data_IF_587581157093
#
_entry.id   IF_587581157093
#
_cell.length_a   1.000
_cell.length_b   1.000
_cell.length_c   1.000
_cell.angle_alpha   90.00
_cell.angle_beta   90.00
_cell.angle_gamma   90.00
#
_symmetry.space_group_name_H-M   'P 1'
#
loop_
_entity.id
_entity.type
_entity.pdbx_description
1 polymer ?
#
# COMPACT_ATOMS: atom_id res chain seq x y z
N UNK A 1 5.44 -13.08 -10.31
CA UNK A 1 5.10 -13.94 -8.89
C UNK A 1 6.96 -13.18 -8.07
N UNK A 2 8.08 -13.62 -8.76
CA UNK A 2 9.22 -12.78 -8.15
C UNK A 2 9.21 -11.34 -8.09
N UNK A 3 8.84 -10.75 -9.50
CA UNK A 3 9.58 -9.18 -9.24
C UNK A 3 8.14 -8.50 -8.48
N UNK A 4 7.04 -8.93 -8.07
CA UNK A 4 6.05 -8.68 -7.59
C UNK A 4 6.49 -8.51 -5.70
N UNK A 5 6.85 -9.88 -5.48
CA UNK A 5 7.18 -10.23 -3.93
C UNK A 5 7.83 -9.89 -3.27
N UNK A 6 9.41 -10.15 -4.39
CA UNK A 6 10.86 -10.32 -4.32
C UNK A 6 11.39 -9.03 -4.57
N UNK A 7 10.86 -8.46 -5.74
CA UNK A 7 11.63 -7.52 -5.98
C UNK A 7 12.53 -7.70 -6.75
N UNK A 8 12.73 -8.68 -7.38
CA UNK A 8 13.83 -9.05 -8.34
C UNK A 8 13.52 -9.06 -9.61
N UNK A 9 14.05 -8.84 -10.48
CA UNK A 9 13.61 -8.95 -12.50
C UNK A 9 14.26 -9.92 -12.58
N UNK A 10 13.88 -9.92 -14.06
CA UNK A 10 13.99 -11.61 -14.62
C UNK A 10 15.53 -11.56 -14.81
N UNK A 11 16.16 -10.64 -14.84
CA UNK A 11 17.99 -11.09 -14.56
C UNK A 11 18.60 -10.93 -13.39
N UNK A 12 17.66 -10.83 -12.28
CA UNK A 12 18.53 -10.84 -11.41
C UNK A 12 18.35 -9.94 -10.04
N UNK A 13 18.13 -8.91 -10.96
CA UNK A 13 18.60 -7.88 -10.35
C UNK A 13 17.85 -7.39 -9.03
N UNK A 14 17.76 -6.35 -8.15
CA UNK A 14 16.34 -5.85 -7.36
C UNK A 14 16.35 -4.58 -8.25
N UNK A 15 14.80 -4.67 -8.03
CA UNK A 15 13.99 -3.66 -9.04
C UNK A 15 13.97 -2.75 -7.78
N UNK A 16 14.75 -1.13 -8.34
CA UNK A 16 14.09 -0.41 -7.90
C UNK A 16 12.48 0.30 -7.78
N UNK A 17 12.19 1.12 -7.09
CA UNK A 17 10.99 1.85 -6.75
C UNK A 17 9.76 0.70 -6.97
N UNK A 18 10.07 -0.77 -6.70
CA UNK A 18 9.11 -2.00 -6.32
C UNK A 18 9.10 -1.78 -4.69
N UNK A 19 7.88 -1.47 -4.54
CA UNK A 19 7.36 -1.51 -2.83
C UNK A 19 7.09 -3.28 -2.89
N UNK A 20 8.59 -3.91 -2.99
CA UNK A 20 8.08 -5.61 -3.08
C UNK A 20 7.55 -6.00 -1.73
N UNK A 21 8.14 -5.21 -0.74
CA UNK A 21 7.84 -5.35 0.74
C UNK A 21 6.30 -5.03 1.29
N UNK A 22 5.84 -4.41 0.56
CA UNK A 22 3.84 -4.13 0.99
C UNK A 22 3.07 -5.04 0.48
N UNK A 23 3.94 -5.55 -0.82
CA UNK A 23 2.93 -6.67 -1.10
C UNK A 23 3.42 -8.35 -0.58
N UNK A 24 4.58 -8.28 -0.20
CA UNK A 24 4.75 -9.76 0.17
C UNK A 24 3.59 -10.70 0.94
N UNK A 25 3.12 -10.03 1.61
CA UNK A 25 1.83 -10.62 2.44
C UNK A 25 0.84 -11.10 1.86
N UNK A 26 0.89 -10.94 0.45
CA UNK A 26 -0.49 -11.42 -0.23
C UNK A 26 0.03 -13.02 -0.46
N UNK A 27 -0.91 -13.52 -0.24
CA UNK A 27 -1.19 -15.22 -0.90
C UNK A 27 -0.67 -15.30 -1.90
N UNK A 28 -0.55 -17.04 -2.24
CA UNK A 28 0.00 -17.28 -3.45
C UNK A 28 -1.64 -17.22 -4.29
N UNK A 29 -2.94 -17.41 -4.24
CA UNK A 29 -3.91 -17.20 -4.96
C UNK A 29 -4.01 -15.69 -5.27
N UNK A 30 -3.93 -14.59 -4.47
CA UNK A 30 -4.60 -13.22 -4.62
C UNK A 30 -3.12 -12.90 -5.33
N UNK A 31 -1.73 -13.08 -5.19
CA UNK A 31 -1.03 -13.04 -6.40
C UNK A 31 -0.65 -13.38 -7.98
N UNK A 32 -1.63 -14.68 -7.81
CA UNK A 32 -1.82 -15.37 -8.58
C UNK A 32 -3.48 -14.61 -9.74
N UNK A 33 -3.80 -14.10 -8.87
CA UNK A 33 -4.95 -13.91 -9.28
C UNK A 33 -4.73 -12.22 -9.73
N UNK A 34 -4.13 -11.47 -9.21
CA UNK A 34 -3.60 -9.69 -9.65
C UNK A 34 -2.57 -10.67 -10.93
N UNK A 35 -1.44 -11.50 -11.11
CA UNK A 35 -0.86 -11.71 -12.13
C UNK A 35 -1.63 -12.09 -13.34
N UNK A 36 -2.61 -12.62 -13.36
CA UNK A 36 -3.61 -13.48 -14.37
C UNK A 36 -4.50 -11.98 -14.68
N UNK A 37 -4.70 -11.07 -13.96
CA UNK A 37 -5.54 -9.75 -14.57
C UNK A 37 -4.41 -9.06 -15.07
N UNK A 38 -3.38 -8.85 -14.44
CA UNK A 38 -2.19 -8.16 -15.43
C UNK A 38 -2.02 -8.55 -17.13
N UNK A 39 -2.02 -9.38 -17.18
CA UNK A 39 -1.80 -10.69 -18.15
C UNK A 39 -3.10 -10.45 -19.21
N UNK A 40 -4.31 -10.15 -18.43
CA UNK A 40 -5.13 -10.06 -19.64
C UNK A 40 -5.25 -8.39 -20.32
N UNK A 41 -4.37 -7.53 -19.32
CA UNK A 41 -4.40 -6.49 -19.95
C UNK A 41 -3.94 -6.51 -21.14
N UNK A 42 -4.76 -5.46 -22.73
CA UNK A 42 -3.90 -5.26 -23.82
C UNK A 42 -2.36 -5.09 -23.57
N UNK A 43 -1.51 -5.85 -24.47
CA UNK A 43 -0.07 -5.09 -24.57
C UNK A 43 0.01 -3.60 -25.11
N UNK A 44 1.35 -3.21 -24.37
CA UNK A 44 1.17 -1.65 -24.91
C UNK A 44 3.02 -1.86 -25.08
N UNK A 45 3.57 -1.86 -26.60
CA UNK A 45 4.56 -1.81 -27.02
C UNK A 45 5.26 -0.71 -27.02
N UNK A 46 5.91 -0.60 -25.65
CA UNK A 46 6.65 0.87 -25.34
C UNK A 46 7.75 0.54 -24.99
N UNK A 47 9.14 0.51 -26.02
CA UNK A 47 10.43 0.74 -25.79
C UNK A 47 10.82 1.29 -23.65
N UNK A 48 10.83 0.75 -22.85
CA UNK A 48 11.61 1.13 -22.04
C UNK A 48 12.95 1.97 -21.59
N UNK A 49 13.61 2.81 -21.60
CA UNK A 49 15.12 2.95 -21.61
C UNK A 49 15.16 1.89 -20.17
N UNK A 50 16.76 1.35 -20.61
CA UNK A 50 17.36 0.69 -19.33
C UNK A 50 17.54 1.52 -17.77
N UNK A 51 16.84 0.98 -16.64
CA UNK A 51 16.96 1.52 -16.02
C UNK A 51 17.77 1.62 -14.71
N UNK A 52 19.37 3.31 -15.25
CA UNK A 52 20.49 3.35 -14.61
C UNK A 52 20.23 5.01 -14.05
N UNK A 53 20.62 4.17 -12.75
CA UNK A 53 21.41 5.89 -12.22
C UNK A 53 22.18 6.51 -12.77
N UNK A 54 22.15 7.96 -13.52
CA UNK A 54 22.64 8.76 -13.48
C UNK A 54 24.09 9.02 -12.45
N UNK A 55 24.52 9.80 -12.96
CA UNK A 55 26.68 9.93 -12.81
C UNK A 55 26.17 10.51 -10.80
N UNK A 56 25.75 11.34 -11.15
CA UNK A 56 24.62 12.33 -9.61
C UNK A 56 24.55 11.29 -8.79
N UNK A 57 23.36 10.44 -9.39
CA UNK A 57 22.82 9.68 -8.43
C UNK A 57 23.72 8.11 -7.92
N UNK A 58 24.66 7.96 -8.53
CA UNK A 58 25.49 6.97 -8.41
C UNK A 58 26.62 7.55 -7.19
N UNK A 59 26.99 9.23 -6.92
CA UNK A 59 27.41 9.60 -5.77
C UNK A 59 26.46 9.41 -4.64
N UNK A 60 25.20 9.93 -4.88
CA UNK A 60 24.20 9.94 -3.70
C UNK A 60 24.36 8.76 -3.17
N UNK A 61 24.02 7.86 -4.00
CA UNK A 61 23.60 6.50 -3.11
C UNK A 61 25.12 6.20 -2.70
N UNK A 62 26.11 6.61 -3.00
CA UNK A 62 27.67 6.18 -2.14
C UNK A 62 27.89 6.92 -0.99
N UNK A 63 27.22 7.72 -0.94
CA UNK A 63 26.86 8.88 0.15
C UNK A 63 25.85 8.37 1.18
N UNK A 64 25.21 7.46 0.64
CA UNK A 64 24.07 7.03 1.59
C UNK A 64 22.71 8.11 1.57
N UNK A 65 22.74 8.91 0.55
CA UNK A 65 21.67 10.00 0.08
C UNK A 65 20.43 9.65 -0.36
N UNK A 66 20.35 8.39 -0.91
CA UNK A 66 19.32 8.33 -1.60
C UNK A 66 18.23 8.09 -0.86
N UNK A 67 16.48 8.47 -1.22
CA UNK A 67 15.84 8.04 -0.63
C UNK A 67 15.28 6.72 -0.29
N UNK A 68 15.32 6.36 0.70
CA UNK A 68 14.73 4.89 0.48
C UNK A 68 13.62 3.81 -0.28
N UNK A 69 12.92 5.06 -1.03
CA UNK A 69 11.86 4.49 -1.80
C UNK A 69 12.60 4.22 -3.10
N UNK A 70 13.90 4.65 -3.33
CA UNK A 70 14.45 4.40 -5.03
C UNK A 70 15.21 3.36 -4.27
N UNK A 71 16.03 2.69 -3.05
CA UNK A 71 16.36 1.48 -2.80
C UNK A 71 16.11 -0.03 -3.12
N UNK A 72 16.32 -0.41 -3.94
CA UNK A 72 15.03 -1.75 -3.48
C UNK A 72 15.39 -2.69 -2.69
N UNK A 73 13.94 -3.16 -2.58
CA UNK A 73 13.59 -3.72 -0.78
C UNK A 73 14.17 -4.83 -0.89
N UNK A 74 14.39 -5.67 -1.75
CA UNK A 74 14.90 -7.25 -2.08
C UNK A 74 15.81 -7.13 -0.86
N UNK A 75 16.95 -6.54 -0.26
CA UNK A 75 17.42 -6.90 1.46
C UNK A 75 16.36 -6.54 2.27
N UNK A 76 15.61 -5.89 2.43
CA UNK A 76 15.10 -5.85 3.39
C UNK A 76 13.53 -7.00 3.66
N UNK A 77 13.37 -8.02 2.72
CA UNK A 77 12.75 -8.93 2.81
C UNK A 77 13.38 -10.07 3.50
N UNK A 78 12.51 -10.79 3.69
CA UNK A 78 12.94 -12.17 3.99
C UNK A 78 12.16 -13.66 3.39
N UNK A 79 13.21 -13.51 2.46
CA UNK A 79 12.72 -14.03 1.17
C UNK A 79 12.52 -16.16 1.44
N UNK A 80 12.67 -16.50 2.69
CA UNK A 80 12.78 -17.83 3.15
C UNK A 80 11.53 -17.63 4.50
N UNK A 81 11.06 -16.71 4.53
CA UNK A 81 9.48 -16.79 5.46
C UNK A 81 8.68 -17.40 5.24
N UNK A 82 8.11 -17.94 5.81
CA UNK A 82 6.78 -18.89 5.22
C UNK A 82 5.67 -18.63 4.26
N UNK A 83 5.08 -18.46 3.92
CA UNK A 83 4.29 -17.90 2.44
C UNK A 83 2.68 -17.26 3.31
N UNK A 84 2.27 -16.25 3.27
CA UNK A 84 1.06 -15.57 3.62
C UNK A 84 0.35 -16.72 3.46
N UNK A 85 -0.89 -17.19 3.56
CA UNK A 85 -2.49 -17.65 3.86
C UNK A 85 -3.77 -16.26 3.99
N UNK A 86 -3.93 -15.83 2.92
CA UNK A 86 -4.93 -15.20 2.95
C UNK A 86 -6.29 -15.84 4.23
N UNK A 87 -6.76 -15.25 5.03
CA UNK A 87 -7.77 -15.34 5.77
C UNK A 87 -9.72 -15.77 4.63
N UNK A 88 -10.11 -16.76 5.43
CA UNK A 88 -11.23 -16.92 4.32
C UNK A 88 -12.07 -15.32 4.16
N UNK A 89 -12.45 -15.29 2.50
CA UNK A 89 -13.29 -13.85 2.87
C UNK A 89 -14.58 -13.86 3.80
N UNK A 90 -14.68 -12.95 3.71
CA UNK A 90 -15.93 -12.47 4.94
C UNK A 90 -15.81 -11.25 5.98
N UNK A 91 -17.13 -10.72 6.42
CA UNK A 91 -16.77 -9.39 7.60
C UNK A 91 -16.22 -9.82 8.91
N UNK A 92 -14.64 -10.10 8.86
CA UNK A 92 -13.95 -10.74 9.57
C UNK A 92 -13.24 -10.01 9.94
N UNK A 93 -12.34 -9.24 11.63
CA UNK A 93 -11.20 -8.50 11.94
C UNK A 93 -9.75 -9.31 11.10
N UNK A 94 -9.65 -10.43 10.79
CA UNK A 94 -8.57 -11.24 10.51
C UNK A 94 -8.75 -10.88 8.79
N UNK A 95 -9.68 -10.78 8.31
CA UNK A 95 -9.91 -10.41 6.55
C UNK A 95 -9.96 -8.70 6.71
N UNK A 96 -10.18 -8.16 7.30
CA UNK A 96 -10.16 -6.51 7.74
C UNK A 96 -8.43 -6.11 7.83
N UNK A 97 -8.00 -6.88 8.45
CA UNK A 97 -6.60 -6.68 8.85
C UNK A 97 -6.16 -7.01 7.24
N UNK A 98 -5.75 -8.12 6.61
CA UNK A 98 -5.60 -8.86 5.54
C UNK A 98 -5.59 -7.77 4.49
N UNK A 99 -6.80 -7.49 4.43
CA UNK A 99 -7.38 -6.22 3.51
C UNK A 99 -6.62 -4.68 3.41
N UNK A 100 -6.62 -4.41 4.77
CA UNK A 100 -5.79 -2.75 5.44
C UNK A 100 -4.91 -3.40 5.14
N UNK A 101 -3.77 -3.97 5.23
CA UNK A 101 -1.90 -4.05 4.95
C UNK A 101 -1.95 -3.19 3.82
N UNK A 102 -2.31 -3.62 2.83
CA UNK A 102 -1.82 -2.20 1.46
C UNK A 102 -2.22 -0.97 2.11
N UNK A 103 -3.01 -0.52 3.30
CA UNK A 103 -3.23 0.94 3.47
C UNK A 103 -2.01 1.57 3.96
N UNK A 104 -1.12 0.32 4.54
CA UNK A 104 -0.09 0.59 5.87
C UNK A 104 1.36 1.11 4.43
N UNK A 105 1.45 1.27 3.15
CA UNK A 105 1.98 2.25 2.52
C UNK A 105 1.94 3.53 2.60
N UNK A 106 1.28 4.24 2.44
CA UNK A 106 0.88 5.45 3.15
C UNK A 106 0.45 5.58 4.29
N UNK A 107 -0.33 5.33 4.93
CA UNK A 107 -0.41 5.56 6.55
C UNK A 107 0.27 4.55 7.40
N UNK A 108 1.42 4.54 7.19
CA UNK A 108 2.22 3.93 8.24
C UNK A 108 2.31 2.49 9.06
N UNK A 109 2.69 1.99 8.75
CA UNK A 109 3.02 0.52 9.42
C UNK A 109 1.86 0.00 10.72
N UNK A 110 1.84 0.95 11.57
CA UNK A 110 0.46 0.67 12.58
C UNK A 110 -0.34 1.68 12.06
N UNK A 111 -0.58 2.31 11.11
CA UNK A 111 -2.12 2.84 10.46
C UNK A 111 -2.44 4.15 11.20
N UNK A 112 -1.15 5.00 12.09
CA UNK A 112 -1.34 5.95 12.51
C UNK A 112 -1.14 7.14 12.10
N UNK A 113 -0.77 7.23 10.13
CA UNK A 113 -0.44 8.12 9.56
C UNK A 113 0.90 8.17 9.69
N UNK A 114 1.32 8.89 8.47
CA UNK A 114 2.80 9.38 8.33
C UNK A 114 2.84 10.85 7.12
N UNK A 115 3.99 11.26 7.06
CA UNK A 115 4.39 12.25 6.19
C UNK A 115 4.82 11.67 4.87
N UNK A 116 4.28 11.65 3.72
CA UNK A 116 5.29 11.17 2.64
C UNK A 116 5.25 12.95 1.72
N UNK A 117 6.72 12.17 0.96
CA UNK A 117 7.04 13.02 -0.25
C UNK A 117 7.39 12.36 -1.46
N UNK A 118 6.39 12.99 -2.33
CA UNK A 118 6.84 13.03 -3.76
C UNK A 118 7.47 14.34 -4.81
N UNK A 119 8.56 14.50 -4.83
CA UNK A 119 9.49 15.41 -5.19
C UNK A 119 9.09 16.72 -4.58
N UNK A 120 9.11 17.51 -4.79
CA UNK A 120 8.62 18.78 -4.47
C UNK A 120 7.63 18.81 -3.28
N UNK A 121 6.33 18.04 -3.25
CA UNK A 121 5.31 18.26 -2.64
C UNK A 121 5.22 17.00 -1.47
N UNK A 122 4.44 17.28 -0.68
CA UNK A 122 3.93 16.73 0.92
C UNK A 122 2.84 16.57 1.15
N UNK A 123 2.41 15.37 1.40
CA UNK A 123 1.68 14.96 1.39
C UNK A 123 1.29 14.35 3.00
N UNK A 124 0.17 14.27 4.29
CA UNK A 124 0.02 13.94 5.37
C UNK A 124 -0.65 12.58 5.34
N UNK A 125 -0.49 11.44 5.45
CA UNK A 125 -1.35 10.82 5.55
C UNK A 125 -2.48 10.89 7.09
N UNK A 126 -3.30 10.35 6.60
CA UNK A 126 -4.13 10.45 8.23
C UNK A 126 -4.32 9.53 8.87
N UNK A 127 -4.44 9.37 10.43
CA UNK A 127 -4.30 8.75 10.84
C UNK A 127 -5.58 7.56 11.10
N UNK A 128 -5.34 6.65 10.64
CA UNK A 128 -6.97 5.49 10.73
C UNK A 128 -7.27 4.64 12.01
N UNK A 129 -6.37 5.66 13.17
CA UNK A 129 -6.39 4.84 14.52
C UNK A 129 -7.46 5.70 15.12
N UNK A 130 -8.17 4.81 15.88
CA UNK A 130 -9.06 5.58 17.09
C UNK A 130 -8.80 6.99 17.93
N UNK A 131 -7.29 7.57 17.22
CA UNK A 131 -6.73 8.40 17.68
C UNK A 131 -6.37 9.50 16.43
N UNK A 132 -7.17 9.34 15.47
CA UNK A 132 -6.85 10.34 14.34
C UNK A 132 -8.86 10.71 14.55
N UNK A 133 -8.60 11.17 12.94
CA UNK A 133 -10.00 11.92 12.15
C UNK A 133 -10.68 10.91 12.20
N UNK A 134 -10.92 9.46 12.46
CA UNK A 134 -12.23 8.88 12.12
C UNK A 134 -12.76 8.55 13.31
N UNK A 135 -12.62 9.23 14.63
CA UNK A 135 -13.09 9.36 15.92
C UNK A 135 -14.74 9.89 15.63
N UNK A 136 -15.54 9.01 16.36
CA UNK A 136 -17.03 9.45 15.97
C UNK A 136 -17.87 9.40 14.88
N UNK A 137 -16.76 8.27 13.80
CA UNK A 137 -16.94 7.71 12.56
C UNK A 137 -18.03 6.61 12.56
N UNK A 138 -19.69 6.56 11.83
CA UNK A 138 -19.72 5.10 11.68
C UNK A 138 -19.25 4.22 10.87
N UNK A 139 -19.50 3.20 10.50
CA UNK A 139 -19.26 1.87 9.68
C UNK A 139 -19.87 2.77 8.17
N UNK A 140 -20.90 3.51 8.27
CA UNK A 140 -21.67 3.63 6.93
C UNK A 140 -20.82 5.07 6.27
N UNK A 141 -20.62 5.52 7.70
CA UNK A 141 -19.29 7.31 7.08
C UNK A 141 -18.22 6.58 6.59
N UNK A 142 -17.85 5.42 6.87
CA UNK A 142 -16.51 5.25 6.08
C UNK A 142 -16.47 4.23 4.97
N UNK A 143 -17.49 3.82 4.66
CA UNK A 143 -18.00 2.67 3.32
C UNK A 143 -18.41 4.38 2.74
N UNK A 144 -19.31 5.50 3.01
CA UNK A 144 -19.70 6.46 2.08
C UNK A 144 -18.22 7.37 1.51
N UNK A 145 -17.40 7.33 2.65
CA UNK A 145 -16.45 8.36 2.22
C UNK A 145 -14.98 7.23 1.22
N UNK A 146 -15.28 6.31 1.40
CA UNK A 146 -14.54 5.14 0.61
C UNK A 146 -15.54 5.41 -0.93
N UNK A 147 -17.14 5.27 -0.99
CA UNK A 147 -17.30 5.79 -2.25
C UNK A 147 -17.31 6.94 -3.28
N UNK A 148 -17.27 7.90 -2.52
CA UNK A 148 -17.50 9.14 -2.55
C UNK A 148 -16.27 10.04 -2.57
N UNK A 149 -14.98 9.78 -1.89
CA UNK A 149 -14.13 10.54 -1.51
C UNK A 149 -14.58 11.66 -0.64
N UNK A 150 -15.86 11.33 -0.18
CA UNK A 150 -15.98 13.09 0.61
C UNK A 150 -16.68 12.45 2.37
N UNK A 151 -15.62 12.90 3.25
CA UNK A 151 -15.28 12.51 4.35
C UNK A 151 -16.92 13.28 4.76
N UNK A 152 -17.46 12.52 6.30
CA UNK A 152 -18.90 13.16 7.13
C UNK A 152 -18.54 14.78 7.49
N UNK A 153 -17.53 15.32 7.55
CA UNK A 153 -17.21 16.58 7.66
C UNK A 153 -17.52 17.69 6.45
N UNK A 154 -17.62 16.89 5.12
CA UNK A 154 -17.47 17.71 3.72
C UNK A 154 -16.22 17.74 3.36
N UNK A 155 -14.76 17.21 3.69
CA UNK A 155 -14.14 17.49 3.27
C UNK A 155 -13.54 16.20 1.92
N UNK A 156 -13.03 16.89 1.00
CA UNK A 156 -13.09 15.92 -0.24
C UNK A 156 -11.22 15.40 0.03
N UNK A 157 -10.96 14.13 -0.68
CA UNK A 157 -9.96 13.18 0.01
C UNK A 157 -9.21 13.44 -1.73
N UNK A 158 -8.07 13.95 -1.21
CA UNK A 158 -7.43 14.08 -2.23
C UNK A 158 -6.95 12.95 -2.98
N UNK A 159 -6.39 13.01 -4.51
CA UNK A 159 -6.24 12.20 -5.66
C UNK A 159 -5.11 11.39 -5.88
N UNK A 160 -4.28 11.71 -4.55
CA UNK A 160 -2.87 10.65 -3.60
C UNK A 160 -3.48 9.90 -3.26
N UNK A 161 -4.73 9.84 -2.51
CA UNK A 161 -4.88 8.75 -1.66
C UNK A 161 -6.26 8.23 -3.11
N UNK A 162 -5.86 6.47 -3.40
CA UNK A 162 -6.24 5.88 -4.45
C UNK A 162 -7.89 5.49 -4.19
N UNK A 163 -8.86 6.38 -3.32
CA UNK A 163 -9.71 6.08 -2.93
C UNK A 163 -11.32 5.47 -3.98
N UNK A 164 -10.62 6.02 -5.00
CA UNK A 164 -11.78 5.41 -6.53
C UNK A 164 -11.60 4.20 -6.78
N UNK A 165 -10.65 3.85 -6.48
CA UNK A 165 -9.87 2.27 -6.21
C UNK A 165 -9.94 1.24 -5.18
N UNK A 166 -9.88 1.86 -4.11
CA UNK A 166 -10.47 1.29 -2.77
C UNK A 166 -11.68 0.87 -2.50
N UNK A 167 -12.89 2.41 -3.65
CA UNK A 167 -14.15 2.31 -3.60
C UNK A 167 -14.73 1.01 -4.21
N UNK A 168 -13.95 0.64 -5.12
CA UNK A 168 -14.57 -0.42 -5.57
C UNK A 168 -14.94 -2.35 -5.19
N UNK A 169 -14.28 -1.93 -3.89
CA UNK A 169 -14.55 -2.95 -2.99
C UNK A 169 -15.84 -3.21 -2.36
N UNK A 170 -16.22 -4.98 -2.39
CA UNK A 170 -17.14 -5.02 -2.04
C UNK A 170 -17.55 -4.74 -0.64
N UNK A 171 -18.60 -4.26 -0.29
CA UNK A 171 -19.51 -3.61 1.06
C UNK A 171 -18.94 -4.39 2.25
N UNK A 172 -18.95 -5.93 1.98
CA UNK A 172 -18.65 -6.87 3.02
C UNK A 172 -16.38 -6.61 3.57
N UNK A 173 -15.70 -6.44 1.92
CA UNK A 173 -14.76 -6.08 2.33
C UNK A 173 -14.35 -5.02 3.19
N UNK A 174 -15.15 -3.76 2.79
CA UNK A 174 -15.37 -2.14 3.42
C UNK A 174 -15.22 -2.51 5.28
N UNK A 175 -16.26 -3.42 5.10
CA UNK A 175 -17.13 -3.53 6.56
C UNK A 175 -15.70 -4.51 7.14
N UNK A 176 -14.92 -5.51 6.24
CA UNK A 176 -13.57 -6.38 6.88
C UNK A 176 -13.05 -5.17 7.29
N UNK A 177 -13.20 -4.28 6.74
CA UNK A 177 -11.74 -2.97 7.04
C UNK A 177 -11.93 -2.01 8.14
N UNK A 178 -13.26 -1.30 7.96
CA UNK A 178 -13.83 -0.73 9.42
C UNK A 178 -13.61 -1.98 10.69
N UNK A 179 -14.13 -3.01 10.85
CA UNK A 179 -13.82 -3.86 11.60
C UNK A 179 -12.55 -4.15 12.59
N UNK A 180 -11.22 -4.13 11.55
CA UNK A 180 -10.07 -3.96 11.88
C UNK A 180 -10.00 -2.40 12.57
N UNK A 181 -9.53 -2.04 11.49
CA UNK A 181 -9.43 -0.56 12.14
C UNK A 181 -9.72 -0.36 13.50
N UNK A 182 -11.43 -0.23 13.36
CA UNK A 182 -12.11 -0.09 14.86
C UNK A 182 -11.30 -0.77 16.16
N UNK A 183 -10.40 -1.65 16.13
CA UNK A 183 -9.68 -2.89 17.09
C UNK A 183 -8.43 -2.16 17.31
N UNK A 184 -7.57 -1.35 16.55
CA UNK A 184 -6.32 -0.42 16.86
C UNK A 184 -6.45 0.36 18.23
N UNK A 185 -5.89 0.32 18.55
CA UNK A 185 -5.58 1.28 19.73
C UNK A 185 -5.00 2.76 19.39
N UNK A 186 -5.68 3.89 20.25
CA UNK A 186 -5.55 5.01 19.64
C UNK A 186 -4.07 5.58 19.66
N UNK A 187 -3.54 5.74 18.63
CA UNK A 187 -2.71 6.12 19.03
C UNK A 187 -1.98 7.69 18.27
N UNK A 188 -1.53 8.60 18.64
CA UNK A 188 -0.62 9.48 18.41
C UNK A 188 -0.62 9.62 16.63
N UNK A 189 -0.81 10.84 16.05
CA UNK A 189 -0.42 10.73 14.58
C UNK A 189 1.34 10.52 14.33
N UNK A 190 1.05 9.68 13.27
CA UNK A 190 2.99 9.63 13.00
C UNK A 190 2.96 10.53 12.28
N UNK A 191 5.03 10.18 12.15
CA UNK A 191 5.78 11.37 11.86
C UNK A 191 5.66 11.39 10.06
#
# INVERSE_FOLDING_TARGET
MRAIRHGVGYDGRGLALMPSGTWYYLSDEDLGALIAYLKSLPEVDNEMPPSELAPLGRVMLSLGQLPEAIIPNVTMIDHYAPRPVAPKPGVTVEYGEYLAHTCTLCHGSNLNGQTLREGPNVYVAVNLTKGGEMVGWSEEDFITTMRTGVTPGGKQLIDFMPWKYFGQMTDDELKAVWLYLQLLPPLPQGK
#
